data_IF_208956851939
#
_entry.id   IF_208956851939
#
_cell.length_a   1.000
_cell.length_b   1.000
_cell.length_c   1.000
_cell.angle_alpha   90.00
_cell.angle_beta   90.00
_cell.angle_gamma   90.00
#
_symmetry.space_group_name_H-M   'P 1'
#
loop_
_entity.id
_entity.type
_entity.pdbx_description
1 polymer ?
#
# COMPACT_ATOMS: atom_id res chain seq x y z
N UNK A 1 11.86 33.48 11.44
CA UNK A 1 10.96 33.41 12.67
C UNK A 1 9.81 32.51 12.05
N UNK A 2 10.19 31.03 11.90
CA UNK A 2 10.80 30.10 13.19
C UNK A 2 11.62 29.57 12.30
N UNK A 3 13.04 29.62 13.27
CA UNK A 3 14.04 28.68 13.03
C UNK A 3 13.84 27.17 13.65
N UNK A 4 14.60 26.37 12.59
CA UNK A 4 14.74 25.05 13.62
C UNK A 4 15.64 24.11 12.91
N UNK A 5 16.52 23.66 13.39
CA UNK A 5 17.16 22.44 12.69
C UNK A 5 17.88 22.45 10.78
N UNK A 6 18.92 23.30 10.97
CA UNK A 6 19.97 22.38 10.25
C UNK A 6 20.19 21.09 10.74
N UNK A 7 19.48 20.45 10.03
CA UNK A 7 20.22 18.67 9.92
C UNK A 7 20.47 18.47 8.75
N UNK A 8 21.98 18.01 8.06
CA UNK A 8 22.45 17.44 7.35
C UNK A 8 21.81 16.77 5.87
N UNK A 9 21.12 17.37 5.63
CA UNK A 9 20.21 16.91 4.49
C UNK A 9 19.29 17.94 4.05
N UNK A 10 19.47 18.17 2.83
CA UNK A 10 18.54 18.96 2.03
C UNK A 10 19.58 20.04 0.88
N UNK A 11 19.80 19.40 -0.09
CA UNK A 11 20.10 19.69 -1.68
C UNK A 11 18.71 19.24 -2.78
N UNK A 12 18.99 20.32 -2.98
CA UNK A 12 17.51 20.05 -3.77
C UNK A 12 17.14 19.51 -4.94
N UNK A 13 18.08 18.03 -5.10
CA UNK A 13 18.07 17.17 -5.70
C UNK A 13 18.53 15.83 -4.89
N UNK A 14 17.52 15.29 -4.91
CA UNK A 14 17.36 13.88 -3.67
C UNK A 14 18.76 13.02 -3.34
N UNK A 15 19.62 13.14 -4.74
CA UNK A 15 20.85 12.22 -4.64
C UNK A 15 21.98 12.48 -3.44
N UNK A 16 22.03 11.16 -2.48
CA UNK A 16 23.06 11.29 -1.60
C UNK A 16 23.95 11.94 -2.12
N UNK A 17 25.05 12.94 -1.37
CA UNK A 17 26.34 14.05 -1.83
C UNK A 17 27.59 12.57 -1.72
N UNK A 18 27.22 11.60 -0.91
CA UNK A 18 28.49 10.37 -1.29
C UNK A 18 27.32 8.69 -1.63
N UNK A 19 28.14 8.61 -2.71
CA UNK A 19 27.67 7.36 -3.04
C UNK A 19 28.27 6.07 -2.62
N UNK A 20 27.67 5.38 -1.20
CA UNK A 20 28.12 4.24 -0.73
C UNK A 20 26.71 3.20 -1.52
N UNK A 21 27.45 1.99 -1.10
CA UNK A 21 26.19 0.67 -1.52
C UNK A 21 24.94 1.16 -0.32
N UNK A 22 25.51 0.98 0.81
CA UNK A 22 24.23 1.69 2.01
C UNK A 22 23.67 2.63 1.40
N UNK A 23 24.11 3.72 0.74
CA UNK A 23 22.97 5.14 0.11
C UNK A 23 22.40 4.16 -0.95
N UNK A 24 22.96 3.60 -1.88
CA UNK A 24 21.99 3.18 -2.94
C UNK A 24 20.93 1.80 -2.71
N UNK A 25 21.22 1.08 -1.46
CA UNK A 25 20.11 0.23 -1.15
C UNK A 25 18.95 0.60 -0.38
N UNK A 26 19.35 2.16 0.35
CA UNK A 26 18.26 3.28 0.87
C UNK A 26 17.38 3.87 0.01
N UNK A 27 17.94 4.26 -1.14
CA UNK A 27 17.67 5.52 -2.12
C UNK A 27 16.22 5.00 -2.16
N UNK A 28 15.87 3.30 -2.53
CA UNK A 28 14.28 3.01 -2.81
C UNK A 28 13.31 3.32 -1.64
N UNK A 29 13.62 3.61 -0.59
CA UNK A 29 12.61 3.67 0.71
C UNK A 29 11.20 4.58 0.02
N UNK A 30 11.24 5.49 -1.08
CA UNK A 30 10.16 6.08 -0.96
C UNK A 30 9.63 5.42 -2.23
N UNK A 31 9.90 5.29 -3.12
CA UNK A 31 9.32 4.64 -4.38
C UNK A 31 8.96 3.02 -3.50
N UNK A 32 7.74 2.83 -4.50
CA UNK A 32 7.01 1.35 -4.17
C UNK A 32 7.76 0.39 -5.36
N UNK A 33 8.85 0.86 -6.00
CA UNK A 33 9.42 -0.25 -7.08
C UNK A 33 9.63 -0.99 -6.88
N UNK A 34 10.02 -1.47 -5.12
CA UNK A 34 10.58 -2.55 -4.72
C UNK A 34 9.33 -3.73 -4.87
N UNK A 35 8.29 -3.07 -4.93
CA UNK A 35 6.96 -3.48 -4.58
C UNK A 35 6.17 -4.09 -5.95
N UNK A 36 6.61 -5.13 -7.08
CA UNK A 36 6.04 -5.10 -8.28
C UNK A 36 4.42 -4.68 -8.21
N UNK A 37 3.85 -5.77 -7.51
CA UNK A 37 2.21 -5.86 -7.66
C UNK A 37 1.59 -4.58 -6.97
N UNK A 38 2.30 -3.23 -6.31
CA UNK A 38 1.74 -2.03 -6.28
C UNK A 38 2.60 -1.05 -6.99
N UNK A 39 3.68 -1.50 -8.04
CA UNK A 39 4.07 -0.35 -8.15
C UNK A 39 2.96 0.11 -9.72
N UNK A 40 1.78 -0.43 -10.33
CA UNK A 40 1.06 -0.07 -11.25
C UNK A 40 0.39 1.50 -10.66
N UNK A 41 -0.23 0.74 -8.91
CA UNK A 41 -0.95 1.96 -8.60
C UNK A 41 0.01 3.51 -8.10
N UNK A 42 0.75 3.09 -8.00
CA UNK A 42 1.91 4.47 -8.03
C UNK A 42 2.52 5.27 -9.22
N UNK A 43 2.54 4.43 -10.22
CA UNK A 43 2.05 5.28 -11.61
C UNK A 43 1.05 5.85 -12.13
N UNK A 44 -0.01 5.03 -11.56
CA UNK A 44 -1.81 5.91 -11.76
C UNK A 44 -1.28 7.03 -11.07
N UNK A 45 -0.93 7.24 -9.76
CA UNK A 45 -0.61 7.94 -9.16
C UNK A 45 -0.24 9.19 -9.50
N UNK A 46 1.21 8.98 -9.86
CA UNK A 46 1.85 10.13 -10.33
C UNK A 46 0.93 10.65 -11.97
N UNK A 47 0.66 9.57 -12.98
CA UNK A 47 -0.27 10.25 -13.95
C UNK A 47 -0.54 11.33 -13.70
N UNK A 48 -1.81 10.55 -12.60
CA UNK A 48 -2.99 11.77 -12.16
C UNK A 48 -2.62 13.34 -11.38
N UNK A 49 -1.67 13.14 -10.99
CA UNK A 49 -1.04 14.04 -10.32
C UNK A 49 -0.35 15.16 -11.04
N UNK A 50 0.69 14.70 -12.12
CA UNK A 50 1.03 15.27 -13.28
C UNK A 50 -0.18 16.34 -13.98
N UNK A 51 -1.21 15.41 -14.21
CA UNK A 51 -2.32 15.86 -15.45
C UNK A 51 -3.20 17.12 -14.34
N UNK A 52 -3.64 16.78 -13.23
CA UNK A 52 -4.28 18.16 -12.03
C UNK A 52 -3.74 18.90 -11.44
N UNK A 53 -2.11 18.53 -11.49
CA UNK A 53 -1.25 19.48 -10.41
C UNK A 53 -1.12 18.98 -8.96
N UNK A 54 -0.56 19.58 -7.91
CA UNK A 54 -0.55 19.70 -6.49
C UNK A 54 -1.94 20.19 -5.75
N UNK A 55 -2.53 21.26 -6.04
CA UNK A 55 -3.71 21.57 -5.61
C UNK A 55 -4.76 21.00 -5.84
N UNK A 56 -5.26 20.69 -6.92
CA UNK A 56 -6.64 19.94 -7.31
C UNK A 56 -6.51 18.30 -7.53
N UNK A 57 -5.19 18.49 -7.41
CA UNK A 57 -5.02 16.77 -7.88
C UNK A 57 -4.97 15.51 -6.65
N UNK A 58 -4.86 16.81 -5.07
CA UNK A 58 -5.13 15.79 -3.96
C UNK A 58 -6.79 15.27 -3.86
N UNK A 59 -7.69 16.23 -4.30
CA UNK A 59 -9.14 15.71 -4.55
C UNK A 59 -9.35 14.78 -5.40
N UNK A 60 -8.40 15.05 -6.63
CA UNK A 60 -9.21 14.41 -7.66
C UNK A 60 -8.69 12.89 -7.89
N UNK A 61 -7.24 12.83 -7.91
CA UNK A 61 -6.56 11.49 -7.64
C UNK A 61 -6.99 10.55 -6.23
N UNK A 62 -7.65 11.01 -5.71
CA UNK A 62 -8.04 10.35 -4.02
C UNK A 62 -8.19 8.99 -4.03
N UNK A 63 -9.49 8.64 -5.25
CA UNK A 63 -9.62 7.44 -4.84
C UNK A 63 -8.65 6.61 -5.47
N UNK A 64 -7.68 6.98 -6.55
CA UNK A 64 -6.16 6.15 -7.37
C UNK A 64 -5.24 6.22 -5.47
N UNK A 65 -4.94 7.08 -5.12
CA UNK A 65 -4.21 7.24 -3.99
C UNK A 65 -5.28 6.11 -2.78
N UNK A 66 -6.01 5.76 -2.87
CA UNK A 66 -6.96 5.13 -1.67
C UNK A 66 -6.50 3.74 -2.15
N UNK A 67 -6.58 3.42 -3.45
CA UNK A 67 -5.85 1.85 -3.23
C UNK A 67 -4.45 1.93 -3.47
N UNK A 68 -3.90 2.30 -4.02
CA UNK A 68 -2.24 2.30 -3.95
C UNK A 68 -2.04 2.29 -1.89
N UNK A 69 -2.98 2.91 -1.23
CA UNK A 69 -2.86 2.93 0.08
C UNK A 69 -3.39 1.55 0.30
N UNK A 70 -4.54 1.03 0.00
CA UNK A 70 -4.85 -0.55 0.42
C UNK A 70 -3.50 -1.36 -0.09
N UNK A 71 -3.16 -1.18 -1.28
CA UNK A 71 -2.34 -2.42 -1.85
C UNK A 71 -1.07 -2.51 -0.89
N UNK A 72 -0.69 -1.57 -0.37
CA UNK A 72 0.80 -0.97 0.08
C UNK A 72 0.72 -2.23 1.81
N UNK A 73 -0.47 -1.31 2.48
CA UNK A 73 -1.14 -1.88 3.72
C UNK A 73 -2.26 -2.61 3.98
N UNK A 74 -3.09 -2.87 3.08
CA UNK A 74 -3.73 -4.22 2.54
C UNK A 74 -4.79 -4.21 4.08
N UNK A 75 -5.22 -3.29 4.69
CA UNK A 75 -6.00 -2.58 5.87
C UNK A 75 -7.21 -3.32 5.15
N UNK A 76 -8.06 -3.25 4.29
CA UNK A 76 -9.49 -3.09 4.21
C UNK A 76 -9.31 -4.79 3.79
N UNK A 77 -8.34 -5.24 3.09
CA UNK A 77 -8.21 -6.89 2.82
C UNK A 77 -7.81 -7.75 3.69
N UNK A 78 -7.08 -7.40 5.05
CA UNK A 78 -7.12 -8.07 6.18
C UNK A 78 -8.77 -8.00 7.35
N UNK A 79 -9.31 -6.53 7.09
CA UNK A 79 -10.66 -6.42 8.26
C UNK A 79 -11.31 -7.13 7.30
N UNK A 80 -12.02 -7.59 5.92
CA UNK A 80 -12.84 -8.52 5.17
C UNK A 80 -12.04 -9.96 5.70
N UNK A 81 -11.36 -10.24 5.90
CA UNK A 81 -10.97 -11.58 6.20
C UNK A 81 -11.39 -11.98 7.82
N UNK A 82 -10.57 -11.10 8.64
CA UNK A 82 -10.98 -10.97 10.22
C UNK A 82 -12.50 -11.22 10.37
N UNK A 83 -13.20 -10.01 9.11
CA UNK A 83 -14.84 -10.08 9.37
C UNK A 83 -15.73 -11.37 9.07
N UNK A 84 -15.28 -12.03 7.79
CA UNK A 84 -15.58 -13.47 7.73
C UNK A 84 -14.88 -14.70 8.13
N UNK A 85 -14.15 -14.47 9.13
CA UNK A 85 -14.13 -15.54 9.70
C UNK A 85 -14.71 -15.38 11.37
N UNK A 86 -14.87 -14.13 12.08
CA UNK A 86 -15.49 -13.88 12.82
C UNK A 86 -17.15 -14.27 12.81
N UNK A 87 -18.05 -14.30 11.38
CA UNK A 87 -19.34 -14.99 10.95
C UNK A 87 -19.10 -16.24 11.23
N UNK A 88 -17.93 -16.94 10.38
CA UNK A 88 -17.63 -18.45 10.19
C UNK A 88 -17.59 -19.31 11.65
N UNK A 89 -17.41 -18.35 12.57
CA UNK A 89 -17.30 -18.88 13.87
C UNK A 89 -18.69 -18.85 14.44
N UNK A 90 -19.44 -17.65 14.56
CA UNK A 90 -20.97 -17.44 14.82
C UNK A 90 -22.07 -18.62 14.28
N UNK A 91 -21.48 -18.80 12.75
CA UNK A 91 -22.55 -20.08 11.92
C UNK A 91 -22.29 -21.43 12.57
N UNK A 92 -20.71 -21.82 13.06
CA UNK A 92 -20.13 -22.86 13.71
C UNK A 92 -20.68 -23.12 15.29
N UNK A 93 -20.76 -21.81 15.90
CA UNK A 93 -21.21 -21.97 17.24
C UNK A 93 -22.48 -22.27 16.98
N UNK A 94 -23.32 -21.65 16.22
CA UNK A 94 -25.26 -21.91 16.15
C UNK A 94 -25.51 -23.01 15.85
N UNK A 95 -24.61 -23.94 15.33
CA UNK A 95 -24.95 -25.20 14.72
C UNK A 95 -25.38 -25.00 13.27
N UNK A 96 -24.68 -24.01 12.63
CA UNK A 96 -26.29 -23.50 11.48
C UNK A 96 -24.71 -24.29 10.43
N UNK A 97 -23.67 -24.27 10.64
CA UNK A 97 -22.31 -25.12 9.98
C UNK A 97 -22.07 -26.48 10.15
N UNK A 98 -22.25 -27.68 9.76
CA UNK A 98 -21.23 -28.74 9.94
C UNK A 98 -19.93 -29.05 10.34
N UNK A 99 -19.33 -28.33 9.27
CA UNK A 99 -17.62 -28.16 9.15
C UNK A 99 -17.30 -26.21 9.40
N UNK A 100 -16.49 -26.48 10.32
CA UNK A 100 -15.45 -25.62 10.40
C UNK A 100 -15.01 -24.98 9.25
N UNK A 101 -13.90 -25.56 8.81
CA UNK A 101 -13.75 -25.10 7.21
C UNK A 101 -14.16 -26.07 5.96
N UNK A 102 -14.77 -25.28 5.33
CA UNK A 102 -14.97 -25.86 3.88
C UNK A 102 -13.64 -27.11 3.50
N UNK A 103 -13.93 -27.90 2.88
CA UNK A 103 -13.53 -28.71 2.18
C UNK A 103 -12.72 -27.38 1.02
N UNK A 104 -11.65 -27.68 0.50
CA UNK A 104 -10.58 -26.33 -0.38
C UNK A 104 -11.53 -26.36 -1.73
N UNK A 105 -11.39 -25.90 -2.57
CA UNK A 105 -11.54 -26.23 -3.95
C UNK A 105 -11.15 -27.19 -4.62
N UNK A 106 -11.26 -28.33 -5.41
CA UNK A 106 -10.43 -29.44 -5.80
C UNK A 106 -9.16 -28.84 -6.48
N UNK A 107 -8.15 -29.45 -7.07
CA UNK A 107 -6.81 -28.79 -7.47
C UNK A 107 -6.64 -28.63 -8.88
N UNK A 108 -7.87 -29.20 -9.59
CA UNK A 108 -7.98 -29.13 -10.92
C UNK A 108 -8.67 -27.75 -11.63
N UNK A 109 -8.78 -26.62 -10.50
CA UNK A 109 -10.08 -25.59 -10.89
C UNK A 109 -8.82 -24.55 -11.45
N UNK A 110 -7.70 -24.62 -11.69
CA UNK A 110 -6.44 -23.55 -11.82
C UNK A 110 -5.71 -23.81 -13.45
#
# INVERSE_FOLDING_TARGET
MIDKTTGLFGTKYGAPMFKSPFSDAFLQIGSLQFKKDCAPYELMFADCMEAYGHHIGLDKCRTIFNDMYECTYRVKRIRRVIAMNKERIRQYKNGERKEYYPQGPPIDLY
#
